data_IF_855255983481
#
_entry.id   IF_855255983481
#
_cell.length_a   1.000
_cell.length_b   1.000
_cell.length_c   1.000
_cell.angle_alpha   90.00
_cell.angle_beta   90.00
_cell.angle_gamma   90.00
#
_symmetry.space_group_name_H-M   'P 1'
#
loop_
_entity.id
_entity.type
_entity.pdbx_description
1 polymer ?
#
# COMPACT_ATOMS: atom_id res chain seq x y z
N UNK A 1 -24.34 -43.05 34.62
CA UNK A 1 -23.34 -43.71 33.72
C UNK A 1 -22.90 -42.70 32.51
N UNK A 2 -21.63 -42.58 32.72
CA UNK A 2 -20.49 -41.73 32.47
C UNK A 2 -20.34 -42.38 30.73
N UNK A 3 -20.44 -41.10 30.18
CA UNK A 3 -19.78 -40.85 29.19
C UNK A 3 -18.82 -40.25 28.88
N UNK A 4 -17.51 -39.67 29.18
CA UNK A 4 -16.21 -39.17 28.99
C UNK A 4 -16.38 -39.06 27.40
N UNK A 5 -16.23 -38.20 25.98
CA UNK A 5 -15.55 -37.93 25.16
C UNK A 5 -14.77 -36.64 24.41
N UNK A 6 -13.51 -37.28 25.12
CA UNK A 6 -12.51 -36.43 24.83
C UNK A 6 -12.40 -36.09 22.98
N UNK A 7 -12.21 -35.14 22.39
CA UNK A 7 -11.48 -35.14 21.48
C UNK A 7 -11.34 -33.75 21.14
N UNK A 8 -9.72 -33.05 21.32
CA UNK A 8 -9.32 -32.46 20.44
C UNK A 8 -9.67 -31.37 19.50
N UNK A 9 -9.31 -29.95 19.58
CA UNK A 9 -8.69 -28.94 18.90
C UNK A 9 -8.34 -27.77 19.85
N UNK A 10 -7.09 -28.19 20.44
CA UNK A 10 -6.20 -26.95 20.41
C UNK A 10 -6.53 -25.53 19.25
N UNK A 11 -7.29 -24.86 19.35
CA UNK A 11 -7.51 -23.61 18.62
C UNK A 11 -6.26 -23.26 18.72
N UNK A 12 -4.91 -23.21 18.52
CA UNK A 12 -3.48 -22.56 18.18
C UNK A 12 -3.93 -20.82 17.79
N UNK A 13 -4.27 -20.20 18.80
CA UNK A 13 -4.45 -19.16 18.57
C UNK A 13 -3.07 -18.20 17.93
N UNK A 14 -3.81 -17.47 16.98
CA UNK A 14 -2.63 -17.08 15.78
C UNK A 14 -2.20 -15.75 16.56
N UNK A 15 -1.03 -15.77 17.28
CA UNK A 15 -0.99 -14.57 18.20
C UNK A 15 0.05 -13.95 16.65
N UNK A 16 -1.19 -12.53 16.46
CA UNK A 16 -0.73 -11.31 15.86
C UNK A 16 0.35 -10.76 16.37
N UNK A 17 1.72 -10.99 16.00
CA UNK A 17 2.64 -10.10 16.62
C UNK A 17 2.33 -8.71 16.17
N UNK A 18 1.48 -8.07 17.10
CA UNK A 18 1.42 -6.67 17.41
C UNK A 18 2.54 -6.27 18.31
N UNK A 19 3.47 -5.51 17.37
CA UNK A 19 4.16 -4.82 18.56
C UNK A 19 3.74 -3.23 19.06
N UNK A 20 3.50 -3.23 19.96
CA UNK A 20 2.70 -1.87 20.73
C UNK A 20 3.28 -0.34 20.57
N UNK A 21 4.58 -0.32 20.16
CA UNK A 21 4.88 0.83 20.27
C UNK A 21 5.39 1.40 19.12
N UNK A 22 4.97 1.01 17.60
CA UNK A 22 4.79 1.49 16.47
C UNK A 22 3.75 1.86 16.51
N UNK A 23 3.32 4.10 16.10
CA UNK A 23 2.43 4.12 15.37
C UNK A 23 1.63 3.75 14.38
N UNK A 24 0.60 3.06 14.23
CA UNK A 24 -0.28 2.54 13.03
C UNK A 24 0.15 3.23 12.27
N UNK A 25 1.17 2.66 11.05
CA UNK A 25 1.38 3.40 9.51
C UNK A 25 0.31 3.61 9.04
N UNK A 26 0.03 5.00 8.84
CA UNK A 26 -1.32 5.67 8.20
C UNK A 26 -0.70 6.54 7.06
N UNK A 27 0.00 6.13 5.85
CA UNK A 27 0.08 6.59 4.61
C UNK A 27 -1.15 7.62 4.30
N UNK A 28 -0.84 8.61 4.49
CA UNK A 28 -1.86 9.89 3.86
C UNK A 28 -2.08 9.83 2.73
N UNK A 29 -0.95 10.02 1.55
CA UNK A 29 -1.59 9.66 0.11
C UNK A 29 -0.58 8.36 -0.51
N UNK A 30 -1.37 7.44 -1.55
CA UNK A 30 -0.35 6.71 -2.12
C UNK A 30 0.42 7.16 -3.49
N UNK A 31 1.32 6.74 -3.96
CA UNK A 31 1.95 7.13 -5.03
C UNK A 31 1.30 6.68 -6.45
N UNK A 32 1.04 8.02 -6.86
CA UNK A 32 0.26 7.59 -8.45
C UNK A 32 0.74 6.18 -9.82
N UNK A 33 0.04 5.88 -9.58
CA UNK A 33 0.07 4.36 -11.26
C UNK A 33 1.86 5.33 -12.11
N UNK A 34 1.17 6.25 -12.66
CA UNK A 34 1.88 7.14 -13.42
C UNK A 34 3.46 7.21 -13.02
N UNK A 35 3.55 7.90 -11.32
CA UNK A 35 4.68 8.22 -11.11
C UNK A 35 5.43 6.58 -10.54
N UNK A 36 5.29 5.36 -10.60
CA UNK A 36 5.49 4.49 -10.37
C UNK A 36 6.10 4.02 -11.64
N UNK A 37 5.42 3.85 -12.77
CA UNK A 37 5.74 3.35 -13.89
C UNK A 37 7.30 4.56 -14.64
N UNK A 38 7.21 6.10 -13.96
CA UNK A 38 8.04 6.48 -14.19
C UNK A 38 9.35 5.85 -13.65
N UNK A 39 8.78 6.02 -12.18
CA UNK A 39 10.43 5.52 -11.50
C UNK A 39 10.42 4.15 -12.26
N UNK A 40 9.87 3.22 -12.55
CA UNK A 40 10.67 2.21 -13.33
C UNK A 40 11.29 2.01 -14.58
N UNK A 41 10.46 3.26 -15.24
CA UNK A 41 11.89 3.58 -16.34
C UNK A 41 13.16 4.49 -16.21
N UNK A 42 12.93 4.85 -15.27
CA UNK A 42 14.46 5.39 -14.68
C UNK A 42 15.21 4.64 -14.14
N UNK A 43 14.67 4.11 -13.63
CA UNK A 43 15.59 2.81 -12.90
C UNK A 43 16.49 1.86 -13.97
N UNK A 44 16.14 1.57 -15.02
CA UNK A 44 16.71 1.33 -16.68
C UNK A 44 17.40 1.88 -17.17
N UNK A 45 18.02 3.47 -16.60
CA UNK A 45 18.96 3.98 -16.83
C UNK A 45 20.32 4.23 -15.84
N UNK A 46 21.52 3.66 -16.49
CA UNK A 46 22.63 3.11 -15.40
C UNK A 46 22.78 4.26 -14.43
N UNK A 47 22.74 5.55 -14.50
CA UNK A 47 22.85 6.67 -13.75
C UNK A 47 22.41 6.77 -12.21
N UNK A 48 20.50 5.90 -12.43
CA UNK A 48 19.99 5.95 -11.14
C UNK A 48 20.06 4.98 -10.31
N UNK A 49 20.38 5.81 -8.87
CA UNK A 49 20.65 4.65 -7.58
C UNK A 49 18.71 5.16 -7.21
N UNK A 50 18.63 4.17 -6.04
CA UNK A 50 17.66 3.98 -5.28
C UNK A 50 17.79 5.54 -4.43
N UNK A 51 18.87 6.11 -3.51
CA UNK A 51 18.77 7.24 -3.61
C UNK A 51 18.68 8.23 -4.31
N UNK A 52 19.46 7.99 -5.32
CA UNK A 52 18.26 9.50 -6.21
C UNK A 52 17.03 9.06 -6.66
N UNK A 53 16.73 8.00 -6.83
CA UNK A 53 15.01 8.40 -7.10
C UNK A 53 14.43 8.38 -6.07
N UNK A 54 14.56 7.75 -4.82
CA UNK A 54 14.06 8.44 -3.41
C UNK A 54 14.08 10.02 -3.18
N UNK A 55 15.54 10.43 -3.43
CA UNK A 55 15.28 11.95 -3.60
C UNK A 55 14.35 12.82 -4.51
N UNK A 56 14.45 12.32 -5.46
CA UNK A 56 13.72 12.92 -7.27
C UNK A 56 12.37 13.24 -7.01
N UNK A 57 11.87 11.62 -6.65
CA UNK A 57 10.19 11.49 -6.13
C UNK A 57 9.96 11.74 -4.39
N UNK A 58 10.98 12.50 -4.17
CA UNK A 58 10.26 13.06 -2.43
C UNK A 58 9.83 11.22 -1.58
N UNK A 59 9.68 10.28 -1.83
CA UNK A 59 9.50 8.91 -1.61
C UNK A 59 10.69 8.26 -0.61
N UNK A 60 10.50 8.03 0.12
CA UNK A 60 10.99 6.69 1.01
C UNK A 60 11.90 5.60 -0.07
N UNK A 61 13.03 5.63 0.67
CA UNK A 61 14.05 4.82 -0.67
C UNK A 61 13.62 2.95 -0.21
N UNK A 62 12.86 2.69 0.86
CA UNK A 62 12.57 1.61 1.61
C UNK A 62 11.07 1.44 -0.07
N UNK A 63 10.21 2.41 -0.23
CA UNK A 63 8.90 2.47 -0.91
C UNK A 63 9.84 2.25 -2.14
N UNK A 64 10.88 3.19 -3.19
CA UNK A 64 11.10 3.21 -4.22
C UNK A 64 11.75 1.23 -4.43
N UNK A 65 12.48 0.60 -3.44
CA UNK A 65 12.83 -0.42 -3.34
C UNK A 65 11.72 -2.15 -3.27
N UNK A 66 10.34 -0.66 -3.18
CA UNK A 66 9.17 -2.41 -3.27
C UNK A 66 8.52 -1.81 -4.79
N UNK A 67 8.39 -0.63 -4.85
CA UNK A 67 7.72 -0.77 -6.65
C UNK A 67 8.91 -1.39 -7.18
N UNK A 68 10.18 -1.23 -7.65
CA UNK A 68 11.22 -2.13 -8.07
C UNK A 68 10.87 -3.33 -7.95
N UNK A 69 11.05 -4.02 -7.14
CA UNK A 69 10.90 -5.52 -6.87
C UNK A 69 9.08 -5.90 -7.25
N UNK A 70 8.29 -5.27 -7.41
CA UNK A 70 6.85 -5.69 -8.24
C UNK A 70 6.72 -6.13 -9.36
N UNK A 71 6.38 -7.26 -9.62
CA UNK A 71 6.37 -7.52 -10.83
C UNK A 71 5.02 -6.94 -11.50
N UNK A 72 4.18 -6.70 -10.51
CA UNK A 72 2.56 -6.89 -10.92
C UNK A 72 2.59 -5.77 -12.32
N UNK A 73 1.77 -6.15 -13.25
CA UNK A 73 1.22 -5.43 -14.30
C UNK A 73 -0.29 -5.64 -14.25
N UNK A 74 -1.06 -4.61 -14.33
CA UNK A 74 -3.16 -4.92 -14.80
C UNK A 74 -2.77 -4.80 -16.34
N UNK A 75 -3.76 -5.75 -16.58
CA UNK A 75 -4.60 -5.62 -17.84
C UNK A 75 -4.96 -4.06 -18.38
N UNK A 76 -4.54 -3.31 -19.00
CA UNK A 76 -5.38 -2.33 -19.87
C UNK A 76 -6.79 -2.05 -19.49
N UNK A 77 -7.73 -3.13 -18.72
CA UNK A 77 -9.25 -3.24 -18.30
C UNK A 77 -9.18 -2.54 -17.10
N UNK A 78 -8.41 -3.52 -16.54
CA UNK A 78 -7.75 -3.53 -14.78
C UNK A 78 -7.09 -1.89 -14.20
N UNK A 79 -6.38 -1.50 -15.74
CA UNK A 79 -5.77 -0.21 -14.94
C UNK A 79 -6.86 0.72 -15.30
N UNK A 80 -7.84 0.92 -16.13
CA UNK A 80 -8.49 2.06 -16.64
C UNK A 80 -9.63 2.00 -15.34
N UNK A 81 -10.14 0.73 -14.62
CA UNK A 81 -10.84 0.18 -13.18
C UNK A 81 -10.22 0.79 -12.13
N UNK A 82 -8.81 0.67 -11.76
CA UNK A 82 -7.99 0.84 -11.15
C UNK A 82 -7.80 2.36 -10.92
N UNK A 83 -7.95 3.17 -12.14
CA UNK A 83 -7.50 4.53 -12.11
C UNK A 83 -8.66 5.17 -11.63
N UNK A 84 -10.20 4.63 -12.01
CA UNK A 84 -11.25 5.33 -11.65
C UNK A 84 -11.47 4.93 -10.26
N UNK A 85 -11.40 3.95 -9.76
CA UNK A 85 -11.18 3.55 -8.21
C UNK A 85 -10.18 5.37 -7.56
N UNK A 86 -9.49 5.23 -7.75
CA UNK A 86 -8.46 6.43 -7.16
C UNK A 86 -9.49 7.80 -7.36
N UNK A 87 -9.82 8.28 -8.62
CA UNK A 87 -10.45 9.33 -9.02
C UNK A 87 -11.75 9.26 -7.99
N UNK A 88 -12.35 8.24 -7.73
CA UNK A 88 -13.56 8.32 -6.79
C UNK A 88 -13.50 8.62 -5.77
N UNK A 89 -12.71 7.50 -4.77
CA UNK A 89 -12.05 7.63 -3.32
C UNK A 89 -11.39 8.89 -3.79
N UNK A 90 -10.60 9.90 -4.37
CA UNK A 90 -10.39 11.14 -4.39
C UNK A 90 -11.23 12.37 -3.82
N UNK A 91 -12.06 12.39 -4.86
CA UNK A 91 -13.47 13.02 -4.70
C UNK A 91 -14.19 12.95 -3.78
N UNK A 92 -14.24 11.54 -2.77
CA UNK A 92 -15.03 11.59 -1.68
C UNK A 92 -14.46 12.12 -0.25
N UNK A 93 -12.33 12.07 -0.36
CA UNK A 93 -11.80 12.59 0.13
C UNK A 93 -12.36 14.57 -0.19
N UNK A 94 -12.36 15.05 -0.84
CA UNK A 94 -12.25 16.35 -1.32
C UNK A 94 -13.70 16.80 -0.48
N UNK A 95 -14.81 16.21 -0.76
CA UNK A 95 -16.06 16.19 0.05
C UNK A 95 -16.07 16.37 1.43
N UNK A 96 -15.34 15.45 1.95
CA UNK A 96 -15.11 15.15 3.20
C UNK A 96 -14.52 16.10 4.21
N UNK A 97 -13.29 16.16 3.28
CA UNK A 97 -12.69 17.59 3.88
C UNK A 97 -13.31 18.72 3.91
N UNK A 98 -14.48 19.41 2.40
CA UNK A 98 -15.03 20.51 2.75
C UNK A 98 -15.86 20.28 3.49
N UNK A 99 -16.84 19.46 3.59
CA UNK A 99 -18.04 19.31 5.44
C UNK A 99 -17.04 19.58 6.17
N UNK A 100 -16.14 19.01 7.06
CA UNK A 100 -15.63 18.91 7.92
C UNK A 100 -15.08 20.53 8.16
N UNK A 101 -14.42 20.99 7.34
CA UNK A 101 -13.65 22.22 7.33
C UNK A 101 -14.71 23.29 7.75
N UNK A 102 -15.94 23.31 7.84
CA UNK A 102 -16.57 24.18 7.84
C UNK A 102 -17.36 24.60 9.60
N UNK A 103 -17.02 23.83 10.39
CA UNK A 103 -16.64 24.22 11.70
C UNK A 103 -16.29 25.57 12.36
#
# INVERSE_FOLDING_TARGET
>A
MSLQSILSRSIRTFVTNTNPTKPNWLPKKRVSRETMEKIRRCALQPDYNITKLSQEFKISGEAVRRILKSNYQPTPEDAKRQEKNRYKAMGERQRAFRTFGRK
#
